data_IF_482917086973
#
_entry.id   IF_482917086973
#
_cell.length_a   1.000
_cell.length_b   1.000
_cell.length_c   1.000
_cell.angle_alpha   90.00
_cell.angle_beta   90.00
_cell.angle_gamma   90.00
#
_symmetry.space_group_name_H-M   'P 1'
#
loop_
_entity.id
_entity.type
_entity.pdbx_description
1 polymer ?
#
# COMPACT_ATOMS: atom_id res chain seq x y z
N UNK A 1 -29.91 67.48 54.57
CA UNK A 1 -30.79 66.78 53.51
C UNK A 1 -29.41 66.17 52.99
N UNK A 2 -29.54 64.96 53.15
CA UNK A 2 -28.23 63.70 52.61
C UNK A 2 -28.59 63.18 51.16
N UNK A 3 -28.39 63.10 50.56
CA UNK A 3 -28.92 62.14 49.02
C UNK A 3 -27.83 60.92 49.20
N UNK A 4 -28.01 60.09 48.85
CA UNK A 4 -26.99 58.80 48.32
C UNK A 4 -27.82 58.17 47.20
N UNK A 5 -26.37 58.29 46.02
CA UNK A 5 -27.16 57.47 44.83
C UNK A 5 -25.89 56.61 44.96
N UNK A 6 -27.13 55.21 44.27
CA UNK A 6 -25.98 53.95 44.80
C UNK A 6 -25.99 53.72 43.19
N UNK A 7 -24.90 53.50 42.48
CA UNK A 7 -24.98 52.41 41.43
C UNK A 7 -24.41 50.71 41.42
N UNK A 8 -24.95 50.14 40.95
CA UNK A 8 -24.87 48.61 40.81
C UNK A 8 -23.12 48.22 39.64
N UNK A 9 -22.39 46.94 39.89
CA UNK A 9 -21.67 47.01 39.38
C UNK A 9 -22.12 46.21 38.35
N UNK A 10 -21.80 46.59 37.05
CA UNK A 10 -22.12 45.77 35.94
C UNK A 10 -20.94 44.17 35.79
N UNK A 11 -21.53 43.11 35.25
CA UNK A 11 -20.82 41.87 35.46
C UNK A 11 -20.36 42.27 34.38
N UNK A 12 -18.58 41.44 34.39
CA UNK A 12 -17.93 41.22 33.20
C UNK A 12 -18.71 40.22 32.21
N UNK A 13 -19.22 40.19 30.85
CA UNK A 13 -19.72 39.25 29.96
C UNK A 13 -18.22 37.97 29.68
N UNK A 14 -18.37 37.09 30.32
CA UNK A 14 -17.37 36.04 30.06
C UNK A 14 -17.51 35.67 28.86
N UNK A 15 -16.60 35.77 27.44
CA UNK A 15 -16.62 34.82 26.39
C UNK A 15 -16.12 33.77 26.34
N UNK A 16 -16.29 32.39 26.07
CA UNK A 16 -15.76 31.28 26.48
C UNK A 16 -14.99 30.94 25.28
N UNK A 17 -13.91 31.02 26.36
CA UNK A 17 -12.54 31.34 25.47
C UNK A 17 -12.19 29.47 25.32
N UNK A 18 -12.79 28.56 26.13
CA UNK A 18 -13.23 27.00 25.54
C UNK A 18 -13.03 26.48 24.36
N UNK A 19 -14.79 27.47 23.85
CA UNK A 19 -15.49 26.75 22.96
C UNK A 19 -14.03 27.14 21.53
N UNK A 20 -13.80 28.33 21.04
CA UNK A 20 -12.39 28.90 20.25
C UNK A 20 -11.75 28.29 20.70
N UNK A 21 -11.19 27.74 21.50
CA UNK A 21 -10.05 26.58 21.10
C UNK A 21 -9.73 25.44 20.81
N UNK A 22 -11.26 24.98 21.21
CA UNK A 22 -11.92 23.23 20.54
C UNK A 22 -12.37 23.55 19.09
N UNK A 23 -12.89 24.29 18.84
CA UNK A 23 -12.74 24.39 17.31
C UNK A 23 -12.24 24.80 16.60
N UNK A 24 -10.62 25.45 16.81
CA UNK A 24 -9.38 25.78 16.69
C UNK A 24 -8.59 24.24 16.39
N UNK A 25 -8.68 23.39 17.46
CA UNK A 25 -8.04 22.62 17.49
C UNK A 25 -8.27 21.46 16.93
N UNK A 26 -10.21 21.37 16.31
CA UNK A 26 -10.74 20.23 15.30
C UNK A 26 -10.46 20.88 14.05
N UNK A 27 -10.32 22.34 13.73
CA UNK A 27 -9.71 22.63 12.08
C UNK A 27 -8.68 22.51 11.98
N UNK A 28 -7.70 22.50 12.97
CA UNK A 28 -6.24 22.25 12.52
C UNK A 28 -6.20 20.59 12.22
N UNK A 29 -6.84 19.78 12.86
CA UNK A 29 -6.96 18.26 12.87
C UNK A 29 -7.39 18.12 11.49
N UNK A 30 -8.54 18.14 11.27
CA UNK A 30 -9.09 18.47 9.66
C UNK A 30 -8.37 18.83 8.74
N UNK A 31 -7.08 19.55 8.62
CA UNK A 31 -5.92 19.49 7.63
C UNK A 31 -5.00 18.34 7.70
N UNK A 32 -5.08 17.65 8.56
CA UNK A 32 -4.00 16.30 8.36
C UNK A 32 -4.30 15.81 6.89
N UNK A 33 -2.95 15.91 6.15
CA UNK A 33 -3.51 15.14 4.89
C UNK A 33 -3.73 13.75 5.04
N UNK A 34 -4.59 13.24 4.29
CA UNK A 34 -5.01 11.99 4.78
C UNK A 34 -4.03 11.04 3.49
N UNK A 35 -2.95 10.32 4.08
CA UNK A 35 -1.57 9.85 4.45
C UNK A 35 -2.41 8.30 3.08
N UNK A 36 -2.12 8.73 1.76
CA UNK A 36 -1.83 7.74 0.94
C UNK A 36 -1.14 6.94 -0.22
N UNK A 37 -0.51 5.75 0.32
CA UNK A 37 0.70 5.24 -0.20
C UNK A 37 0.58 5.01 -1.33
N UNK A 38 1.47 5.20 -2.50
CA UNK A 38 1.57 5.35 -3.58
C UNK A 38 3.18 5.05 -4.28
N UNK A 39 3.23 3.27 -4.32
CA UNK A 39 4.37 3.38 -4.92
C UNK A 39 4.14 2.35 -6.55
N UNK A 40 5.17 2.11 -7.27
CA UNK A 40 5.06 1.23 -8.03
C UNK A 40 6.78 0.45 -8.60
N UNK A 41 6.64 -0.77 -8.86
CA UNK A 41 7.88 -1.57 -8.95
C UNK A 41 8.50 -1.27 -11.14
N UNK A 42 9.76 -0.03 -10.71
CA UNK A 42 9.74 0.17 -12.10
C UNK A 42 10.89 -0.79 -12.96
N UNK A 43 12.05 -1.27 -12.49
CA UNK A 43 12.78 -2.11 -12.62
C UNK A 43 12.81 -2.70 -11.48
N UNK A 44 12.75 -4.58 -12.12
CA UNK A 44 12.42 -4.99 -13.00
C UNK A 44 11.03 -4.64 -13.21
N UNK A 45 10.65 -4.24 -13.91
CA UNK A 45 8.96 -3.58 -14.20
C UNK A 45 8.07 -4.83 -13.60
N UNK A 46 7.35 -4.72 -12.57
CA UNK A 46 5.88 -5.33 -12.32
C UNK A 46 4.67 -5.08 -13.24
N UNK A 47 3.73 -6.53 -13.01
CA UNK A 47 3.27 -6.84 -13.95
C UNK A 47 2.58 -5.66 -13.91
N UNK A 48 1.88 -4.26 -13.13
CA UNK A 48 1.07 -3.62 -13.18
C UNK A 48 1.79 -2.33 -14.26
N UNK A 49 2.98 -2.24 -14.54
CA UNK A 49 3.87 -1.23 -14.59
C UNK A 49 4.97 -1.84 -16.35
N UNK A 50 4.25 -2.59 -16.56
CA UNK A 50 5.34 -3.28 -17.50
C UNK A 50 4.62 -2.61 -18.57
N UNK A 51 3.49 -2.13 -18.81
CA UNK A 51 2.75 -1.06 -20.42
C UNK A 51 3.35 0.36 -20.30
N UNK A 52 4.24 1.06 -19.36
CA UNK A 52 5.00 2.31 -19.38
C UNK A 52 6.44 1.87 -19.68
N UNK A 53 7.01 0.60 -19.66
CA UNK A 53 8.45 0.53 -20.23
C UNK A 53 8.30 -0.03 -21.68
N UNK A 54 7.24 -0.06 -22.88
CA UNK A 54 6.90 -0.23 -23.65
C UNK A 54 6.88 -2.08 -24.13
N UNK A 55 6.34 -2.77 -23.04
CA UNK A 55 6.49 -4.05 -23.22
C UNK A 55 4.63 -4.26 -23.46
N UNK A 56 4.46 -4.55 -24.62
CA UNK A 56 3.04 -5.77 -24.73
C UNK A 56 2.01 -6.02 -23.87
N UNK A 57 1.88 -5.22 -23.28
CA UNK A 57 0.60 -5.30 -21.63
C UNK A 57 -0.53 -4.51 -21.77
N UNK A 58 -1.45 -4.73 -21.09
CA UNK A 58 -2.39 -4.19 -20.82
C UNK A 58 -2.12 -2.74 -19.99
N UNK A 59 -2.83 -1.66 -20.25
CA UNK A 59 -2.48 -0.42 -19.63
C UNK A 59 -3.12 -0.73 -18.26
N UNK A 60 -2.31 -0.30 -17.11
CA UNK A 60 -2.70 -0.02 -15.90
C UNK A 60 -2.36 1.18 -15.33
N UNK A 61 -3.63 2.26 -15.59
CA UNK A 61 -3.04 3.84 -15.28
C UNK A 61 -2.91 4.17 -13.66
N UNK A 62 -3.27 3.19 -12.83
CA UNK A 62 -3.66 3.25 -11.71
C UNK A 62 -2.07 1.90 -11.12
N UNK A 63 -1.25 1.82 -11.75
CA UNK A 63 -0.09 0.94 -11.16
C UNK A 63 0.49 1.28 -10.20
N UNK A 64 0.68 2.39 -9.33
CA UNK A 64 1.30 2.73 -8.31
C UNK A 64 -0.03 2.72 -7.08
N UNK A 65 -1.05 1.45 -7.24
CA UNK A 65 -2.06 1.53 -6.07
C UNK A 65 -2.38 0.13 -6.33
N UNK A 66 -1.29 -0.86 -6.24
CA UNK A 66 -0.75 -2.10 -5.30
C UNK A 66 -1.15 -2.07 -4.15
N UNK A 67 -1.96 -1.61 -3.41
CA UNK A 67 -2.62 -1.36 -1.66
C UNK A 67 -3.71 -2.14 -1.31
N UNK A 68 -3.68 -3.78 -1.47
CA UNK A 68 -4.46 -4.84 -1.32
C UNK A 68 -5.98 -4.32 -1.49
N UNK A 69 -6.74 -3.45 -2.76
CA UNK A 69 -7.65 -2.87 -3.07
C UNK A 69 -8.17 -1.48 -1.76
N UNK A 70 -7.43 -1.57 -0.98
CA UNK A 70 -7.35 0.07 0.28
C UNK A 70 -7.32 -0.67 1.32
N UNK A 71 -7.72 0.38 2.60
CA UNK A 71 -7.87 0.12 3.58
C UNK A 71 -8.77 -0.57 4.19
N UNK A 72 -9.89 -0.63 3.73
CA UNK A 72 -11.32 -1.28 3.91
C UNK A 72 -11.17 -2.27 3.79
N UNK A 73 -10.66 -2.82 2.20
CA UNK A 73 -10.56 -3.88 1.98
C UNK A 73 -9.94 -4.67 2.46
N UNK A 74 -8.68 -4.39 3.08
CA UNK A 74 -7.61 -5.40 3.62
C UNK A 74 -8.22 -5.54 5.13
N UNK A 75 -8.52 -4.14 5.81
CA UNK A 75 -8.65 -4.60 7.20
C UNK A 75 -9.70 -4.94 7.40
N UNK A 76 -11.01 -4.34 6.96
CA UNK A 76 -12.17 -4.58 7.16
C UNK A 76 -12.67 -5.85 6.71
N UNK A 77 -12.65 -6.40 5.43
CA UNK A 77 -13.12 -7.44 4.03
C UNK A 77 -12.52 -8.28 4.51
N UNK A 78 -11.09 -8.33 4.58
CA UNK A 78 -10.01 -9.55 4.27
C UNK A 78 -9.04 -10.03 5.57
N UNK A 79 -9.41 -9.01 6.53
CA UNK A 79 -8.75 -9.45 7.73
C UNK A 79 -7.30 -9.34 7.74
N UNK A 80 -6.44 -8.38 7.11
CA UNK A 80 -5.12 -8.12 6.52
C UNK A 80 -5.10 -8.96 5.58
N UNK A 81 -5.65 -9.79 4.85
CA UNK A 81 -5.26 -10.54 3.52
C UNK A 81 -5.10 -9.54 2.55
N UNK A 82 -4.11 -10.37 1.62
CA UNK A 82 -3.78 -9.21 0.20
C UNK A 82 -3.30 -9.96 -0.55
N UNK A 83 -3.63 -10.21 -1.95
CA UNK A 83 -3.36 -10.88 -3.09
C UNK A 83 -1.36 -10.25 -3.31
N UNK A 84 -0.70 -11.76 -3.65
CA UNK A 84 0.65 -11.48 -3.22
C UNK A 84 1.71 -10.38 -4.46
N UNK A 85 0.91 -10.02 -5.36
CA UNK A 85 0.51 -8.78 -6.45
C UNK A 85 0.52 -7.62 -5.74
N UNK A 86 -0.20 -7.03 -4.95
CA UNK A 86 -0.53 -6.26 -4.38
C UNK A 86 -2.04 -5.85 -4.34
N UNK A 87 -3.35 -6.85 -5.41
CA UNK A 87 -4.57 -7.00 -4.97
C UNK A 87 -5.40 -7.33 -4.35
N UNK A 88 -6.63 -6.96 -4.00
CA UNK A 88 -7.40 -7.70 -3.16
C UNK A 88 -7.49 -8.79 -2.90
N UNK A 89 -7.54 -9.49 -1.59
CA UNK A 89 -7.29 -10.74 -1.55
C UNK A 89 -8.59 -11.74 -2.35
N UNK A 90 -9.88 -11.00 -2.93
CA UNK A 90 -10.53 -11.55 -3.46
C UNK A 90 -11.66 -10.36 -4.33
N UNK A 91 -11.95 -11.24 -5.52
CA UNK A 91 -12.23 -12.20 -5.72
C UNK A 91 -11.42 -12.65 -7.07
N UNK A 92 -10.96 -14.10 -7.22
CA UNK A 92 -10.04 -14.98 -8.04
C UNK A 92 -10.43 -15.15 -9.39
N UNK A 93 -9.29 -14.92 -10.42
CA UNK A 93 -8.67 -14.77 -10.45
C UNK A 93 -8.05 -13.18 -10.23
N UNK A 94 -7.11 -12.33 -9.74
CA UNK A 94 -6.67 -11.39 -9.08
C UNK A 94 -6.13 -10.95 -10.35
N UNK A 95 -6.30 -9.58 -10.62
CA UNK A 95 -5.93 -8.60 -11.69
C UNK A 95 -4.59 -8.72 -12.28
N UNK A 96 -3.74 -8.63 -10.86
CA UNK A 96 -1.92 -8.84 -11.43
C UNK A 96 -1.53 -10.49 -11.30
N UNK A 97 -2.55 -11.84 -11.05
CA UNK A 97 -2.25 -12.89 -10.45
C UNK A 97 -2.25 -13.42 -11.71
N UNK A 98 -1.95 -14.90 -11.89
CA UNK A 98 -1.56 -15.46 -13.20
C UNK A 98 -3.09 -15.87 -13.57
N UNK A 99 -3.67 -15.67 -15.00
CA UNK A 99 -5.04 -15.62 -15.35
C UNK A 99 -5.79 -14.43 -15.10
N UNK A 100 -5.07 -13.15 -14.42
CA UNK A 100 -5.50 -11.90 -14.11
C UNK A 100 -5.64 -11.15 -15.37
N UNK A 101 -5.86 -10.13 -15.67
CA UNK A 101 -6.02 -9.14 -16.93
C UNK A 101 -4.90 -8.71 -16.91
N UNK A 102 -3.83 -8.46 -16.15
CA UNK A 102 -2.23 -7.77 -16.53
C UNK A 102 -1.34 -8.88 -16.30
N UNK A 103 -1.74 -10.24 -16.38
CA UNK A 103 -0.89 -11.24 -16.34
C UNK A 103 -0.72 -11.55 -17.92
N UNK A 104 0.51 -11.60 -18.46
CA UNK A 104 1.23 -11.92 -19.67
C UNK A 104 1.95 -12.82 -19.85
N UNK A 105 2.43 -13.77 -18.45
CA UNK A 105 3.64 -14.74 -18.45
C UNK A 105 4.79 -14.01 -19.12
N UNK A 106 4.82 -12.74 -19.77
CA UNK A 106 6.29 -12.40 -19.98
C UNK A 106 7.59 -12.15 -18.66
N UNK A 107 8.26 -12.92 -18.58
CA UNK A 107 9.69 -11.93 -17.95
C UNK A 107 10.40 -10.77 -18.63
N UNK A 108 10.42 -9.79 -17.88
CA UNK A 108 10.82 -8.49 -18.14
C UNK A 108 12.30 -8.38 -17.70
N UNK A 109 12.95 -9.66 -16.92
CA UNK A 109 14.53 -9.07 -16.54
C UNK A 109 15.09 -10.95 -16.31
N UNK A 110 16.34 -10.74 -16.72
CA UNK A 110 16.89 -12.25 -16.48
C UNK A 110 18.18 -12.04 -15.91
N UNK A 111 18.12 -12.93 -14.77
CA UNK A 111 19.63 -12.34 -13.90
C UNK A 111 20.10 -13.86 -13.78
N UNK A 112 21.61 -13.76 -13.26
CA UNK A 112 22.45 -15.14 -13.04
C UNK A 112 22.25 -15.11 -11.24
N UNK A 113 21.68 -16.26 -10.82
CA UNK A 113 21.93 -17.03 -9.43
C UNK A 113 23.21 -16.36 -8.41
N UNK A 114 22.78 -15.12 -7.77
CA UNK A 114 24.20 -14.48 -7.04
C UNK A 114 24.31 -12.94 -7.33
N UNK A 115 23.46 -12.98 -8.56
CA UNK A 115 23.76 -11.57 -8.92
C UNK A 115 23.28 -10.36 -8.02
N UNK A 116 24.17 -9.14 -7.58
CA UNK A 116 23.62 -7.90 -6.91
C UNK A 116 22.77 -7.41 -8.23
N UNK A 117 21.80 -6.80 -7.80
CA UNK A 117 20.90 -6.18 -8.84
C UNK A 117 20.34 -5.05 -8.44
N UNK A 118 20.17 -4.09 -8.99
CA UNK A 118 19.19 -2.60 -9.01
C UNK A 118 17.93 -2.55 -9.00
N UNK A 119 17.35 -2.45 -8.01
CA UNK A 119 16.15 -2.34 -8.07
C UNK A 119 15.60 -0.87 -7.75
N UNK A 120 14.63 0.09 -9.37
CA UNK A 120 13.82 0.79 -9.27
C UNK A 120 12.86 0.82 -8.49
N UNK A 121 12.37 1.77 -7.76
CA UNK A 121 10.74 2.22 -7.32
C UNK A 121 10.04 3.63 -7.63
N UNK A 122 9.19 3.82 -8.23
CA UNK A 122 8.72 5.23 -8.35
C UNK A 122 7.34 5.49 -7.39
N UNK A 123 7.93 6.26 -6.13
CA UNK A 123 7.03 6.30 -4.94
C UNK A 123 6.77 7.76 -5.72
N UNK A 124 5.58 7.75 -5.60
CA UNK A 124 4.73 8.97 -6.38
C UNK A 124 3.83 9.59 -5.08
N UNK A 125 3.80 9.13 -3.92
CA UNK A 125 3.22 9.59 -2.64
C UNK A 125 3.98 8.52 -1.45
N UNK A 126 4.92 9.47 -0.79
CA UNK A 126 5.69 8.88 0.36
C UNK A 126 5.45 9.15 1.75
N UNK A 127 5.26 7.71 2.31
CA UNK A 127 4.42 7.56 3.40
C UNK A 127 5.55 7.22 4.37
N UNK A 128 6.85 7.13 4.64
CA UNK A 128 7.30 6.93 5.29
C UNK A 128 7.42 5.39 5.34
N UNK A 129 7.98 4.67 6.13
CA UNK A 129 8.38 3.22 6.44
C UNK A 129 9.37 2.58 5.71
N UNK A 130 9.57 1.34 5.20
CA UNK A 130 10.59 0.59 4.39
C UNK A 130 9.90 0.03 3.48
N UNK A 131 10.99 -1.18 2.84
CA UNK A 131 10.34 -1.79 1.63
C UNK A 131 11.48 -2.93 1.93
N UNK A 132 10.58 -4.16 0.93
CA UNK A 132 11.37 -5.27 1.54
C UNK A 132 10.92 -6.15 0.34
N UNK A 133 11.69 -6.96 -0.30
CA UNK A 133 11.71 -8.03 -1.54
C UNK A 133 11.92 -8.91 -1.09
N UNK A 134 11.10 -10.52 -2.13
CA UNK A 134 10.85 -11.43 -2.14
C UNK A 134 10.78 -12.28 -3.46
N UNK A 135 11.52 -13.14 -3.54
CA UNK A 135 11.36 -13.89 -4.64
C UNK A 135 10.65 -15.62 -4.05
N UNK A 136 10.19 -16.04 -4.67
CA UNK A 136 9.79 -17.75 -4.74
C UNK A 136 9.54 -18.56 -5.42
N UNK A 137 10.38 -19.60 -6.44
CA UNK A 137 10.06 -20.58 -7.16
C UNK A 137 9.30 -20.82 -7.68
N UNK A 138 8.88 -20.53 -8.99
CA UNK A 138 7.30 -20.04 -9.79
C UNK A 138 7.55 -21.34 -10.95
N UNK A 139 8.43 -21.88 -11.12
CA UNK A 139 8.62 -23.62 -12.57
C UNK A 139 9.02 -24.36 -11.43
N UNK A 140 9.61 -24.33 -10.35
CA UNK A 140 9.34 -26.05 -9.92
C UNK A 140 9.29 -26.00 -8.25
N UNK A 141 7.99 -25.64 -7.84
CA UNK A 141 7.46 -24.87 -6.43
C UNK A 141 7.31 -26.16 -5.80
N UNK A 142 7.88 -26.13 -4.44
CA UNK A 142 7.15 -27.28 -3.47
C UNK A 142 6.03 -27.37 -2.91
N UNK A 143 5.62 -28.69 -2.80
CA UNK A 143 4.08 -28.69 -2.02
C UNK A 143 3.85 -27.53 -1.12
N UNK A 144 3.03 -26.26 -1.18
CA UNK A 144 2.54 -25.59 -0.54
C UNK A 144 2.89 -23.76 -0.70
N UNK A 145 3.97 -24.03 -1.94
CA UNK A 145 4.60 -22.95 -2.43
C UNK A 145 3.49 -21.89 -3.40
N UNK A 146 2.45 -22.88 -3.76
CA UNK A 146 1.37 -22.35 -4.94
C UNK A 146 0.53 -21.93 -4.16
N UNK A 147 -0.93 -21.70 -4.79
CA UNK A 147 -2.21 -21.05 -4.84
C UNK A 147 -3.16 -22.23 -5.81
N UNK A 148 -3.48 -23.08 -5.52
CA UNK A 148 -4.58 -23.68 -6.55
C UNK A 148 -6.27 -22.98 -6.66
N UNK A 149 -6.61 -23.56 -7.58
CA UNK A 149 -8.09 -22.78 -8.12
C UNK A 149 -8.82 -24.24 -8.07
N UNK A 150 -10.00 -24.02 -7.81
CA UNK A 150 -10.38 -24.72 -7.81
C UNK A 150 -10.62 -26.37 -8.70
N UNK A 151 -10.44 -26.14 -9.96
CA UNK A 151 -9.89 -26.63 -11.01
C UNK A 151 -8.93 -27.30 -10.81
N UNK A 152 -7.90 -27.04 -10.05
CA UNK A 152 -6.48 -27.58 -10.09
C UNK A 152 -5.75 -26.63 -10.84
N UNK A 153 -5.65 -25.21 -11.52
CA UNK A 153 -5.04 -24.80 -12.08
C UNK A 153 -4.12 -23.59 -11.27
N UNK A 154 -2.94 -23.73 -11.31
CA UNK A 154 -1.79 -22.40 -10.67
C UNK A 154 -2.33 -20.89 -10.57
N UNK A 155 -2.68 -21.08 -9.46
CA UNK A 155 -2.94 -19.15 -9.41
C UNK A 155 -1.83 -18.16 -9.00
N UNK A 156 -1.09 -18.37 -7.66
CA UNK A 156 0.34 -17.92 -7.68
C UNK A 156 0.39 -18.38 -6.51
N UNK A 157 2.29 -17.98 -6.77
CA UNK A 157 3.01 -18.28 -5.22
C UNK A 157 2.51 -17.56 -4.04
N UNK A 158 2.32 -18.76 -2.92
CA UNK A 158 1.74 -18.27 -1.34
C UNK A 158 3.08 -17.23 -0.99
N UNK A 159 1.68 -16.58 0.13
CA UNK A 159 2.49 -15.63 0.61
C UNK A 159 3.67 -16.26 1.90
N UNK A 160 3.35 -17.78 2.67
CA UNK A 160 4.13 -18.68 2.83
C UNK A 160 5.32 -18.83 2.20
N UNK A 161 5.77 -19.16 0.74
CA UNK A 161 6.51 -19.00 -0.10
C UNK A 161 7.78 -18.13 -0.16
N UNK A 162 7.14 -17.00 -0.46
CA UNK A 162 7.58 -15.01 -0.34
C UNK A 162 8.36 -15.39 0.89
N UNK A 163 7.50 -15.52 2.15
CA UNK A 163 8.22 -15.53 3.67
C UNK A 163 9.78 -15.88 3.92
N UNK A 164 9.60 -17.22 3.26
CA UNK A 164 10.76 -17.91 3.62
C UNK A 164 11.70 -17.62 2.43
N UNK A 165 11.67 -16.88 1.56
CA UNK A 165 13.05 -16.10 0.98
C UNK A 165 13.00 -14.74 0.75
N UNK A 166 13.12 -14.07 1.53
CA UNK A 166 13.53 -12.97 2.08
C UNK A 166 14.81 -12.04 0.98
N UNK A 167 15.05 -11.24 0.49
CA UNK A 167 16.01 -11.03 -0.06
C UNK A 167 16.68 -9.98 0.70
N UNK A 168 18.44 -10.29 0.67
CA UNK A 168 18.89 -9.02 1.47
C UNK A 168 19.79 -7.76 0.63
N UNK A 169 19.94 -6.80 0.90
CA UNK A 169 20.07 -5.50 0.51
C UNK A 169 21.67 -5.62 0.32
N UNK A 170 22.60 -4.59 -0.43
CA UNK A 170 24.22 -4.88 -0.41
C UNK A 170 25.29 -4.57 1.17
N UNK A 171 23.96 -4.27 1.97
CA UNK A 171 24.96 -4.50 3.50
C UNK A 171 24.35 -5.79 4.83
N UNK A 172 23.59 -6.76 3.45
CA UNK A 172 22.80 -7.62 4.69
C UNK A 172 22.00 -7.57 4.90
N UNK A 173 21.19 -5.93 5.48
CA UNK A 173 19.90 -6.00 5.62
C UNK A 173 19.36 -6.41 4.79
N UNK A 174 17.77 -6.73 5.47
CA UNK A 174 16.39 -6.56 4.72
C UNK A 174 15.72 -5.70 4.16
N UNK A 175 15.90 -4.35 4.83
CA UNK A 175 15.05 -3.57 4.96
C UNK A 175 15.47 -1.52 5.88
#
# INVERSE_FOLDING_TARGET
MAEAALTFPSSPAQTPTSVTLTVGLLLLISQLPAARAHGRLLDPPSRASMWRLGFESPADYDDHQGYCGGKSALWNRFGGRCGVCGDPASPTPRPHERGGQYYTGTPTRVYQSGDTITITMGITANHRGWVEFRVCPYDDPEPGDVEWDEDGNFVEVTQDCLDRHVLELEDGETR
#
